data_IF_499675486871
#
_entry.id   IF_499675486871
#
_cell.length_a   1.000
_cell.length_b   1.000
_cell.length_c   1.000
_cell.angle_alpha   90.00
_cell.angle_beta   90.00
_cell.angle_gamma   90.00
#
_symmetry.space_group_name_H-M   'P 1'
#
loop_
_entity.id
_entity.type
_entity.pdbx_description
1 polymer ?
#
# COMPACT_ATOMS: atom_id res chain seq x y z
N UNK A 1 2.71 -14.40 -4.44
CA UNK A 1 0.95 -14.72 -3.60
C UNK A 1 0.93 -13.56 -3.29
N UNK A 2 -0.96 -12.95 -3.83
CA UNK A 2 -1.61 -11.74 -3.32
C UNK A 2 -1.49 -11.97 -1.97
N UNK A 3 -1.52 -10.97 -1.45
CA UNK A 3 -2.65 -11.05 0.39
C UNK A 3 -3.80 -9.94 -0.37
N UNK A 4 -4.70 -9.90 0.22
CA UNK A 4 -5.87 -9.19 0.08
C UNK A 4 -6.91 -8.69 1.54
N UNK A 5 -6.75 -7.75 2.27
CA UNK A 5 -7.55 -7.39 3.31
C UNK A 5 -9.00 -6.76 3.18
N UNK A 6 -9.93 -6.44 4.29
CA UNK A 6 -11.42 -5.97 4.41
C UNK A 6 -10.42 -4.62 5.69
N UNK A 7 -10.37 -3.39 5.54
CA UNK A 7 -11.04 -2.32 5.84
C UNK A 7 -12.24 -1.96 6.53
N UNK A 8 -12.49 -2.24 7.83
CA UNK A 8 -13.69 -1.74 8.39
C UNK A 8 -13.46 -0.22 9.04
N UNK A 9 -13.01 0.56 9.32
CA UNK A 9 -12.61 1.71 9.04
C UNK A 9 -13.36 2.88 8.44
N UNK A 10 -14.13 2.59 7.38
CA UNK A 10 -15.09 3.46 6.25
C UNK A 10 -16.25 2.27 6.25
N UNK A 11 -17.07 3.12 5.67
CA UNK A 11 -18.70 2.57 5.54
C UNK A 11 -19.25 2.74 3.84
N UNK A 12 -18.92 2.09 2.72
CA UNK A 12 -18.86 0.50 2.47
C UNK A 12 -17.03 0.25 2.77
N UNK A 13 -17.01 -0.82 3.45
CA UNK A 13 -15.90 -1.34 3.78
C UNK A 13 -14.56 -1.24 2.76
N UNK A 14 -13.41 -0.82 2.83
CA UNK A 14 -12.83 -0.72 1.88
C UNK A 14 -11.73 -2.04 1.36
N UNK A 15 -11.47 -2.33 -0.07
CA UNK A 15 -10.45 -3.20 -0.06
C UNK A 15 -8.90 -3.18 -0.12
N UNK A 16 -7.92 -3.71 0.56
CA UNK A 16 -6.60 -3.88 0.51
C UNK A 16 -5.89 -4.84 -0.40
N UNK A 17 -5.08 -4.57 -0.79
CA UNK A 17 -3.97 -5.27 -1.68
C UNK A 17 -2.74 -5.40 -1.47
N UNK A 18 -2.36 -6.64 -1.30
CA UNK A 18 -0.50 -5.89 -1.00
C UNK A 18 -0.06 -7.12 -1.33
N UNK A 19 1.17 -6.78 -2.15
CA UNK A 19 2.32 -7.36 -2.91
C UNK A 19 3.13 -7.57 -1.71
N UNK A 20 3.92 -8.76 -1.33
CA UNK A 20 4.95 -8.58 -0.10
C UNK A 20 6.10 -8.33 -0.80
N UNK A 21 6.68 -9.14 -1.84
CA UNK A 21 7.84 -9.20 -2.52
C UNK A 21 7.76 -8.66 -3.94
N UNK A 22 8.74 -8.17 -4.24
CA UNK A 22 8.94 -7.82 -6.21
C UNK A 22 8.51 -8.16 -7.17
N UNK A 23 8.16 -9.62 -7.23
CA UNK A 23 7.08 -10.61 -7.89
C UNK A 23 5.91 -10.09 -8.02
N UNK A 24 5.32 -9.95 -6.62
CA UNK A 24 3.97 -9.80 -6.62
C UNK A 24 3.63 -8.18 -6.79
N UNK A 25 4.71 -7.22 -6.26
CA UNK A 25 4.34 -5.73 -6.30
C UNK A 25 4.06 -5.71 -7.89
N UNK A 26 5.47 -6.38 -9.05
CA UNK A 26 4.95 -6.38 -9.93
C UNK A 26 3.88 -7.14 -10.79
N UNK A 27 2.96 -8.06 -10.45
CA UNK A 27 1.82 -8.53 -10.53
C UNK A 27 0.49 -8.02 -10.20
N UNK A 28 0.81 -7.32 -8.85
CA UNK A 28 -0.66 -6.25 -8.58
C UNK A 28 -0.52 -4.73 -9.52
N UNK A 29 1.31 -4.34 -10.33
CA UNK A 29 1.18 -3.06 -10.61
C UNK A 29 0.37 -3.52 -12.32
N UNK A 30 0.50 -4.87 -12.47
CA UNK A 30 -0.24 -5.29 -14.10
C UNK A 30 -1.28 -5.97 -14.43
N UNK A 31 -2.10 -6.14 -12.82
CA UNK A 31 -3.44 -6.91 -12.94
C UNK A 31 -4.37 -5.97 -13.69
N UNK A 32 -5.53 -6.52 -14.46
CA UNK A 32 -5.99 -5.60 -15.60
C UNK A 32 -7.49 -5.24 -14.44
N UNK A 33 -7.49 -5.60 -13.82
CA UNK A 33 -9.12 -5.71 -12.53
C UNK A 33 -8.23 -4.41 -11.95
N UNK A 34 -6.97 -4.20 -11.61
CA UNK A 34 -6.17 -2.92 -10.75
C UNK A 34 -6.24 -1.45 -11.86
N UNK A 35 -5.72 -2.09 -13.26
CA UNK A 35 -5.26 -1.21 -14.32
C UNK A 35 -6.45 -0.12 -14.32
N UNK A 36 -7.99 -0.85 -14.30
CA UNK A 36 -8.82 0.54 -14.22
C UNK A 36 -9.89 0.69 -12.85
N UNK A 37 -8.81 0.69 -11.78
CA UNK A 37 -9.15 0.96 -10.19
C UNK A 37 -8.34 2.30 -9.97
N UNK A 38 -8.87 3.00 -9.71
CA UNK A 38 -8.72 4.73 -8.73
C UNK A 38 -8.51 4.30 -7.82
N UNK A 39 -7.13 2.95 -7.56
CA UNK A 39 -6.48 2.43 -6.47
C UNK A 39 -5.88 3.89 -5.89
N UNK A 40 -5.60 3.55 -4.27
CA UNK A 40 -4.66 4.79 -3.86
C UNK A 40 -3.11 3.54 -3.67
N UNK A 41 -1.92 3.78 -4.66
CA UNK A 41 -0.92 3.06 -4.16
C UNK A 41 -0.13 4.01 -2.43
N UNK A 42 0.67 2.44 -1.84
CA UNK A 42 1.58 3.06 -0.77
C UNK A 42 3.20 2.35 -0.83
N UNK A 43 3.55 2.87 -0.41
CA UNK A 43 5.17 2.36 0.30
C UNK A 43 5.63 3.55 1.10
N UNK A 44 6.73 2.64 1.57
CA UNK A 44 7.73 2.98 2.49
C UNK A 44 8.61 4.20 1.82
N UNK A 45 9.15 5.63 2.43
CA UNK A 45 9.69 6.50 1.16
C UNK A 45 10.99 6.04 2.08
N UNK A 46 12.06 6.10 0.20
CA UNK A 46 13.55 5.95 0.62
C UNK A 46 14.08 4.28 0.50
N UNK A 47 13.33 2.96 1.41
CA UNK A 47 13.59 1.72 1.89
C UNK A 47 12.56 0.77 0.93
N UNK A 48 12.95 -0.19 0.38
CA UNK A 48 12.55 -1.26 0.49
C UNK A 48 11.25 -1.83 1.59
N UNK A 49 9.48 -1.60 0.84
CA UNK A 49 8.62 -2.24 1.47
C UNK A 49 7.95 -3.24 0.25
N UNK A 50 6.59 -3.82 1.06
CA UNK A 50 5.46 -4.13 0.29
C UNK A 50 4.71 -3.32 -0.65
N UNK A 51 4.47 -3.22 -1.69
CA UNK A 51 3.12 -2.33 -2.51
C UNK A 51 1.62 -2.78 -1.51
N UNK A 52 1.23 -1.90 -1.63
CA UNK A 52 -0.35 -1.27 -0.71
C UNK A 52 -0.83 -1.00 -1.78
N UNK A 53 -1.75 -1.51 -2.17
CA UNK A 53 -3.28 -0.83 -3.02
C UNK A 53 -4.44 -0.78 -2.28
N UNK A 54 -5.22 0.47 -2.06
CA UNK A 54 -6.46 0.47 -1.36
C UNK A 54 -7.21 0.89 -2.45
N UNK A 55 -8.45 -0.25 -2.87
CA UNK A 55 -9.14 0.51 -3.65
C UNK A 55 -10.85 0.53 -2.72
N UNK A 56 -11.26 1.88 -2.80
CA UNK A 56 -12.37 2.69 -1.97
C UNK A 56 -13.82 2.44 -2.65
N UNK A 57 -14.95 2.67 -2.18
CA UNK A 57 -15.86 2.78 -2.56
C UNK A 57 -15.83 4.21 -2.75
N UNK A 58 -16.11 5.02 -1.34
CA UNK A 58 -16.23 6.46 -0.93
C UNK A 58 -15.07 7.07 -0.27
N UNK A 59 -14.29 7.56 -1.07
CA UNK A 59 -12.86 8.09 -0.02
C UNK A 59 -12.24 7.55 1.00
N UNK A 60 -10.96 8.53 1.59
CA UNK A 60 -10.20 7.98 2.24
C UNK A 60 -10.23 8.37 3.87
N UNK A 61 -10.65 8.20 4.60
CA UNK A 61 -10.35 8.66 6.25
C UNK A 61 -8.82 8.43 6.88
N UNK A 62 -8.62 9.13 7.65
CA UNK A 62 -7.27 9.20 8.28
C UNK A 62 -7.17 7.76 9.35
N UNK A 63 -7.96 6.97 9.11
CA UNK A 63 -7.92 5.86 9.66
C UNK A 63 -7.45 4.53 8.77
N UNK A 64 -8.20 4.44 7.48
CA UNK A 64 -8.18 3.73 6.61
C UNK A 64 -6.71 4.24 5.84
N UNK A 65 -6.09 5.59 5.77
CA UNK A 65 -4.64 5.57 5.56
C UNK A 65 -3.92 5.28 6.27
N UNK A 66 -3.73 5.45 7.96
CA UNK A 66 -3.38 4.45 8.70
C UNK A 66 -3.02 2.95 8.76
N UNK A 67 -4.29 2.48 8.30
CA UNK A 67 -4.23 0.90 8.01
C UNK A 67 -3.05 0.53 6.89
N UNK A 68 -3.05 1.25 5.79
CA UNK A 68 -2.55 0.63 4.60
C UNK A 68 -0.91 1.28 5.30
N UNK A 69 -0.74 2.28 5.75
CA UNK A 69 0.74 2.83 6.19
C UNK A 69 1.41 1.51 7.07
N UNK A 70 0.64 1.11 8.09
CA UNK A 70 1.12 0.15 9.14
C UNK A 70 1.14 -1.44 8.35
N UNK A 71 0.24 -1.24 7.21
CA UNK A 71 0.74 -2.28 6.44
C UNK A 71 2.00 -2.33 5.98
N UNK A 72 2.76 -1.23 4.97
CA UNK A 72 3.61 -1.08 4.09
C UNK A 72 5.02 -0.89 5.74
N UNK A 73 4.98 -0.41 6.30
CA UNK A 73 6.03 -0.86 7.80
C UNK A 73 6.06 -1.57 7.84
N UNK A 74 4.92 -2.66 8.76
CA UNK A 74 5.05 -4.17 8.99
C UNK A 74 5.97 -4.63 8.14
N UNK A 75 5.69 -4.66 6.76
CA UNK A 75 6.16 -5.28 5.35
C UNK A 75 7.20 -4.85 5.09
N UNK A 76 8.23 -3.94 5.26
CA UNK A 76 9.51 -3.23 5.32
C UNK A 76 10.39 -4.08 5.92
N UNK A 77 11.43 -4.10 4.89
CA UNK A 77 12.54 -5.30 5.68
C UNK A 77 13.55 -4.41 7.10
N UNK A 78 13.51 -3.03 6.63
CA UNK A 78 14.15 -2.14 7.50
C UNK A 78 13.32 -1.12 8.20
N UNK A 79 11.67 -1.10 7.48
CA UNK A 79 10.82 -0.05 7.86
C UNK A 79 10.01 -0.57 9.69
N UNK A 80 10.05 -2.08 9.64
CA UNK A 80 9.35 -2.79 10.18
C UNK A 80 9.56 -2.56 11.61
N UNK A 81 11.61 -2.03 11.80
CA UNK A 81 12.33 -2.31 13.14
C UNK A 81 12.55 -0.80 13.67
N UNK A 82 11.58 0.30 12.96
CA UNK A 82 11.96 1.66 13.06
C UNK A 82 10.81 1.82 13.79
N UNK A 83 10.55 3.06 14.85
CA UNK A 83 9.85 3.59 15.85
C UNK A 83 8.26 4.45 14.69
N UNK A 84 8.83 4.91 13.92
CA UNK A 84 7.77 5.42 12.97
C UNK A 84 8.53 5.65 11.48
N UNK A 85 7.98 5.54 9.94
CA UNK A 85 8.38 5.37 8.76
C UNK A 85 7.48 6.60 8.13
N UNK A 86 8.37 7.29 7.11
CA UNK A 86 7.13 8.19 5.73
C UNK A 86 7.11 7.40 4.87
N UNK A 87 5.60 7.43 4.79
CA UNK A 87 4.65 6.64 3.61
C UNK A 87 4.83 7.32 2.42
N UNK A 88 5.12 7.10 1.78
CA UNK A 88 4.51 7.85 0.08
C UNK A 88 3.64 6.87 -0.44
N UNK A 89 2.36 8.02 -0.49
CA UNK A 89 1.38 7.83 -1.69
C UNK A 89 0.69 8.40 -2.52
N UNK A 90 0.28 8.00 -3.77
CA UNK A 90 -0.65 8.74 -4.58
C UNK A 90 -1.38 7.61 -5.61
N UNK A 91 -2.26 8.54 -6.35
CA UNK A 91 -3.21 7.51 -7.55
C UNK A 91 -2.08 6.10 -7.73
N UNK A 92 -2.68 5.08 -8.18
CA UNK A 92 -2.20 4.28 -9.14
C UNK A 92 -1.98 4.79 -10.70
N UNK A 93 -2.94 5.79 -11.08
CA UNK A 93 -2.47 6.19 -12.28
C UNK A 93 -1.40 7.17 -12.30
N UNK A 94 -0.52 7.35 -11.36
CA UNK A 94 0.52 8.43 -11.21
C UNK A 94 1.67 6.94 -11.15
N UNK A 95 1.52 6.10 -11.20
CA UNK A 95 2.60 4.96 -11.27
C UNK A 95 3.01 4.97 -12.74
N UNK A 96 4.44 4.89 -12.84
CA UNK A 96 5.30 4.40 -14.57
C UNK A 96 5.94 3.82 -14.07
N UNK A 97 5.64 2.54 -15.02
CA UNK A 97 6.64 1.49 -15.62
C UNK A 97 7.17 1.47 -16.12
N UNK A 98 8.96 1.65 -16.82
CA UNK A 98 9.51 1.70 -18.00
C UNK A 98 10.32 0.23 -18.35
N UNK A 99 10.58 0.51 -19.72
CA UNK A 99 11.58 -1.16 -20.00
C UNK A 99 12.52 -1.70 -18.82
N UNK A 100 13.38 -0.31 -18.91
CA UNK A 100 14.63 -1.02 -18.05
C UNK A 100 14.42 -0.99 -16.56
N UNK A 101 13.37 -1.23 -15.70
CA UNK A 101 12.90 -0.94 -14.30
C UNK A 101 12.84 -2.37 -13.81
N UNK A 102 13.69 -2.98 -12.73
CA UNK A 102 13.66 -3.92 -12.70
C UNK A 102 12.17 -4.54 -12.01
N UNK A 103 11.83 -5.53 -11.27
CA UNK A 103 10.99 -6.15 -10.86
C UNK A 103 10.21 -5.39 -9.75
N UNK A 104 9.56 -5.12 -9.43
CA UNK A 104 9.12 -4.17 -8.42
C UNK A 104 9.07 -2.38 -8.28
N UNK A 105 9.87 -2.70 -8.96
CA UNK A 105 10.56 -0.81 -8.83
C UNK A 105 9.14 0.24 -10.06
N UNK A 106 8.84 1.05 -9.21
CA UNK A 106 8.22 2.24 -9.93
C UNK A 106 8.32 3.42 -9.94
N UNK A 107 8.47 4.35 -10.64
CA UNK A 107 8.32 5.91 -10.87
C UNK A 107 7.15 6.36 -10.74
N UNK A 108 7.13 7.65 -11.13
CA UNK A 108 6.09 8.75 -11.11
C UNK A 108 5.52 9.48 -12.59
N UNK A 109 4.70 9.26 -12.74
CA UNK A 109 4.58 10.65 -14.03
C UNK A 109 4.50 11.80 -13.69
N UNK A 110 4.40 12.18 -12.99
CA UNK A 110 4.19 13.65 -11.80
C UNK A 110 5.10 13.07 -10.26
N UNK A 111 5.87 13.72 -9.89
CA UNK A 111 6.11 13.46 -8.74
C UNK A 111 5.54 14.52 -7.54
N UNK A 112 4.80 15.51 -8.11
CA UNK A 112 4.12 16.70 -7.43
C UNK A 112 2.55 16.02 -7.20
N UNK A 113 2.43 14.98 -7.65
CA UNK A 113 0.93 14.18 -7.26
C UNK A 113 0.97 13.35 -6.25
N UNK A 114 2.30 13.17 -5.76
CA UNK A 114 2.64 12.11 -4.35
C UNK A 114 2.64 12.68 -3.41
N UNK A 115 1.59 12.09 -2.46
CA UNK A 115 1.43 12.82 -0.85
C UNK A 115 2.37 11.82 0.58
N UNK A 116 2.93 12.33 1.21
CA UNK A 116 3.59 11.81 2.15
C UNK A 116 2.87 12.11 3.52
N UNK A 117 2.92 11.17 4.30
CA UNK A 117 2.30 10.55 5.70
C UNK A 117 3.53 9.90 6.44
N UNK A 118 3.60 10.36 7.73
CA UNK A 118 4.43 9.64 8.67
C UNK A 118 3.34 9.33 9.50
N UNK A 119 3.74 7.46 9.86
CA UNK A 119 2.66 6.77 10.08
C UNK A 119 2.89 7.34 11.87
N UNK A 120 1.76 6.58 12.63
CA UNK A 120 1.61 6.75 14.06
C UNK A 120 2.90 5.75 14.67
N UNK A 121 3.73 6.46 15.94
CA UNK A 121 4.81 5.80 16.22
C UNK A 121 4.36 4.18 16.93
N UNK A 122 5.35 3.21 16.78
CA UNK A 122 5.01 2.23 16.70
C UNK A 122 4.52 1.49 15.72
N UNK A 123 4.37 -0.16 15.89
CA UNK A 123 3.53 -0.73 15.32
C UNK A 123 1.91 -1.26 16.00
N UNK A 124 1.29 -0.46 15.24
CA UNK A 124 -0.20 -0.42 15.98
C UNK A 124 -1.03 -1.71 15.90
N UNK A 125 -0.32 -2.63 17.06
CA UNK A 125 -0.92 -3.59 17.25
C UNK A 125 -2.29 -4.01 17.19
N UNK A 126 -3.09 -2.93 17.15
CA UNK A 126 -4.55 -3.11 17.37
C UNK A 126 -4.97 -3.07 15.77
N UNK A 127 -4.39 -1.92 14.75
CA UNK A 127 -4.64 -1.80 13.48
C UNK A 127 -4.30 -3.11 12.93
N UNK A 128 -3.04 -3.49 13.00
CA UNK A 128 -2.27 -5.05 12.39
C UNK A 128 -3.46 -5.98 12.93
N UNK A 129 -3.41 -6.59 14.12
CA UNK A 129 -4.55 -7.57 14.61
C UNK A 129 -5.82 -7.44 13.79
N UNK A 130 -6.38 -6.32 13.64
CA UNK A 130 -7.70 -6.98 13.26
C UNK A 130 -7.76 -5.85 11.40
N UNK A 131 -6.42 -6.50 10.68
CA UNK A 131 -6.26 -6.27 9.31
C UNK A 131 -5.96 -7.86 9.41
N UNK A 132 -5.17 -8.03 9.78
CA UNK A 132 -4.64 -9.82 9.99
C UNK A 132 -6.06 -10.39 10.30
N UNK A 133 -7.11 -10.39 10.31
CA UNK A 133 -8.52 -11.22 11.06
C UNK A 133 -9.16 -11.24 9.74
N UNK A 134 -8.83 -10.07 8.83
CA UNK A 134 -9.24 -10.10 7.56
C UNK A 134 -8.55 -10.63 6.45
N UNK A 135 -7.71 -11.09 6.43
CA UNK A 135 -6.85 -11.03 5.50
C UNK A 135 -6.84 -12.73 4.52
N UNK A 136 -7.06 -13.06 3.46
CA UNK A 136 -7.25 -14.05 3.11
C UNK A 136 -5.97 -13.88 1.41
N UNK A 137 -5.83 -14.90 0.99
CA UNK A 137 -4.45 -15.14 -0.67
C UNK A 137 -5.97 -14.93 -2.41
N UNK A 138 -5.25 -14.20 -2.77
CA UNK A 138 -5.17 -14.73 -4.52
C UNK A 138 -4.33 -15.26 -4.92
#
# INVERSE_FOLDING_TARGET
>A
MVFCFISTTVSPPALIYMGQHQEENEKLLKEEEMENSDGIWFHVDGISSAHVYLQMPRGMTIETLEDCCQLVKKHSIQGCKLDEVKVVYTMKSNLKKTKGMGSGRVGFHNPNLTKLHMTTKKNSSKILKRLMETRWKT
#
